data_IF_264425330939
#
_entry.id   IF_264425330939
#
_cell.length_a   1.000
_cell.length_b   1.000
_cell.length_c   1.000
_cell.angle_alpha   90.00
_cell.angle_beta   90.00
_cell.angle_gamma   90.00
#
_symmetry.space_group_name_H-M   'P 1'
#
loop_
_entity.id
_entity.type
_entity.pdbx_description
1 polymer ?
#
# COMPACT_ATOMS: atom_id res chain seq x y z
N UNK A 1 7.18 18.33 7.11
CA UNK A 1 6.20 17.82 6.79
C UNK A 1 5.32 19.03 6.18
N UNK A 2 4.72 18.99 5.20
CA UNK A 2 3.56 20.17 5.27
C UNK A 2 1.79 19.78 5.60
N UNK A 3 1.58 20.22 6.57
CA UNK A 3 -0.23 20.47 7.04
C UNK A 3 -1.09 19.29 6.36
N UNK A 4 -1.17 19.28 4.98
CA UNK A 4 -2.10 18.13 4.44
C UNK A 4 -1.07 16.77 3.98
N UNK A 5 -0.07 16.74 4.30
CA UNK A 5 0.64 15.67 4.17
C UNK A 5 0.79 14.81 5.22
N UNK A 6 0.46 15.32 6.51
CA UNK A 6 0.16 14.87 7.62
C UNK A 6 -1.19 14.17 7.75
N UNK A 7 -1.83 15.04 7.11
CA UNK A 7 -3.48 14.36 7.28
C UNK A 7 -4.04 13.50 6.65
N UNK A 8 -3.37 13.37 5.62
CA UNK A 8 -2.87 12.18 4.57
C UNK A 8 -2.55 10.86 5.20
N UNK A 9 -0.85 10.98 5.66
CA UNK A 9 -0.88 9.94 6.32
C UNK A 9 -1.04 9.25 7.43
N UNK A 10 -1.99 9.93 8.49
CA UNK A 10 -2.93 9.79 9.32
C UNK A 10 -3.86 9.26 9.15
N UNK A 11 -4.59 9.25 7.42
CA UNK A 11 -5.75 8.83 7.24
C UNK A 11 -5.25 6.86 6.99
N UNK A 12 -4.16 6.93 6.08
CA UNK A 12 -3.08 6.19 5.64
C UNK A 12 -2.83 5.02 6.95
N UNK A 13 -2.73 5.86 7.75
CA UNK A 13 -2.48 4.73 9.53
C UNK A 13 -3.49 4.39 10.04
N UNK A 14 -4.67 5.29 9.76
CA UNK A 14 -5.80 4.37 10.59
C UNK A 14 -6.78 3.61 10.07
N UNK A 15 -6.31 3.82 8.33
CA UNK A 15 -6.45 2.68 7.20
C UNK A 15 -6.01 1.42 7.90
N UNK A 16 -4.62 1.37 7.66
CA UNK A 16 -3.56 0.40 8.14
C UNK A 16 -3.87 -0.40 9.43
N UNK A 17 -4.23 0.49 10.39
CA UNK A 17 -5.26 -0.08 12.20
C UNK A 17 -6.21 -0.56 11.80
N UNK A 18 -6.91 -0.41 11.41
CA UNK A 18 -8.46 -0.50 10.82
C UNK A 18 -8.34 -1.86 10.38
N UNK A 19 -7.27 -1.61 8.82
CA UNK A 19 -7.03 -3.37 8.37
C UNK A 19 -6.65 -4.59 9.01
N UNK A 20 -5.79 -4.44 9.78
CA UNK A 20 -4.85 -4.73 10.59
C UNK A 20 -6.32 -5.48 11.80
N UNK A 21 -6.63 -4.49 12.33
CA UNK A 21 -7.88 -5.31 13.55
C UNK A 21 -8.98 -5.98 12.49
N UNK A 22 -9.48 -5.62 11.60
CA UNK A 22 -10.48 -6.35 11.00
C UNK A 22 -9.61 -7.72 10.09
N UNK A 23 -8.32 -7.88 9.71
CA UNK A 23 -7.73 -9.54 9.39
C UNK A 23 -7.76 -10.17 10.93
N UNK A 24 -7.33 -9.56 12.16
CA UNK A 24 -7.64 -10.52 13.54
C UNK A 24 -9.12 -10.91 13.78
N UNK A 25 -10.17 -10.19 13.52
CA UNK A 25 -11.47 -10.69 14.20
C UNK A 25 -12.43 -11.35 13.03
N UNK A 26 -11.41 -11.16 11.49
CA UNK A 26 -12.05 -11.89 10.01
C UNK A 26 -12.90 -12.91 10.44
N UNK A 27 -12.59 -13.99 11.44
CA UNK A 27 -13.24 -15.25 11.53
C UNK A 27 -14.78 -15.29 12.30
N UNK A 28 -14.69 -13.80 13.00
CA UNK A 28 -15.97 -13.31 13.59
C UNK A 28 -16.85 -12.28 12.50
N UNK A 29 -16.63 -12.19 11.79
CA UNK A 29 -17.19 -10.71 11.28
C UNK A 29 -18.02 -11.20 9.98
N UNK A 30 -19.09 -10.75 10.09
CA UNK A 30 -20.48 -11.49 8.84
C UNK A 30 -20.35 -9.63 8.13
N UNK A 31 -19.60 -9.60 6.64
CA UNK A 31 -19.73 -8.27 6.18
C UNK A 31 -21.05 -7.90 5.29
N UNK A 32 -21.70 -7.11 5.98
CA UNK A 32 -23.00 -6.68 5.17
C UNK A 32 -22.96 -6.60 3.54
N UNK A 33 -24.06 -6.88 2.82
CA UNK A 33 -24.17 -6.74 1.67
C UNK A 33 -23.87 -5.52 0.91
N UNK A 34 -24.15 -4.33 1.18
CA UNK A 34 -23.07 -2.83 0.72
C UNK A 34 -22.31 -2.80 0.59
N UNK A 35 -21.30 -3.89 1.99
CA UNK A 35 -19.83 -3.16 2.14
C UNK A 35 -18.83 -4.04 0.86
N UNK A 36 -19.54 -5.90 0.73
CA UNK A 36 -19.45 -6.65 -0.33
C UNK A 36 -19.19 -5.68 -1.94
N UNK A 37 -20.14 -4.93 -2.38
CA UNK A 37 -20.22 -4.36 -3.78
C UNK A 37 -19.12 -3.50 -3.40
N UNK A 38 -18.66 -2.84 -2.19
CA UNK A 38 -17.76 -2.28 -2.53
C UNK A 38 -15.95 -2.90 -2.24
N UNK A 39 -16.35 -4.22 -1.59
CA UNK A 39 -15.11 -5.02 -2.18
C UNK A 39 -14.97 -5.37 -3.60
N UNK A 40 -16.00 -5.94 -4.40
CA UNK A 40 -16.03 -6.24 -5.65
C UNK A 40 -15.29 -4.63 -6.63
N UNK A 41 -15.14 -3.82 -6.30
CA UNK A 41 -14.64 -2.74 -6.85
C UNK A 41 -12.65 -3.31 -6.73
N UNK A 42 -12.47 -3.91 -5.83
CA UNK A 42 -11.06 -4.24 -5.25
C UNK A 42 -9.99 -4.06 -7.04
N UNK A 43 -10.91 -4.93 -7.53
CA UNK A 43 -10.14 -4.97 -9.42
C UNK A 43 -9.63 -4.20 -9.94
N UNK A 44 -10.51 -2.94 -9.73
CA UNK A 44 -10.62 -1.45 -10.41
C UNK A 44 -9.17 -0.76 -9.50
N UNK A 45 -9.53 -0.74 -8.11
CA UNK A 45 -8.60 -0.18 -7.42
C UNK A 45 -7.18 -0.48 -7.00
N UNK A 46 -7.03 -1.86 -7.67
CA UNK A 46 -5.97 -3.00 -6.98
C UNK A 46 -4.61 -2.28 -8.06
N UNK A 47 -4.80 -1.77 -9.21
CA UNK A 47 -3.88 -1.54 -10.62
C UNK A 47 -3.17 -0.18 -9.88
N UNK A 48 -3.92 0.47 -9.58
CA UNK A 48 -3.58 2.10 -8.60
C UNK A 48 -2.47 2.13 -7.78
N UNK A 49 -2.41 1.26 -6.61
CA UNK A 49 -1.56 1.17 -5.91
C UNK A 49 0.02 0.66 -6.58
N UNK A 50 -0.39 -0.77 -7.32
CA UNK A 50 1.19 -1.31 -8.42
C UNK A 50 1.32 -0.41 -8.86
N UNK A 51 1.16 -0.02 -9.75
CA UNK A 51 1.37 1.34 -10.88
C UNK A 51 2.12 2.16 -10.36
N UNK A 52 1.63 3.04 -8.73
CA UNK A 52 2.30 4.19 -8.11
C UNK A 52 3.29 3.58 -7.49
N UNK A 53 3.77 2.19 -6.86
CA UNK A 53 4.55 1.58 -6.43
C UNK A 53 5.37 1.36 -7.49
N UNK A 54 5.48 0.63 -8.93
CA UNK A 54 6.59 0.63 -9.63
C UNK A 54 6.75 1.93 -9.93
N UNK A 55 6.15 2.73 -10.01
CA UNK A 55 6.77 4.40 -10.65
C UNK A 55 7.43 5.13 -9.33
N UNK A 56 7.54 4.80 -8.07
CA UNK A 56 7.91 5.17 -6.63
C UNK A 56 8.96 4.17 -6.94
N UNK A 57 9.24 2.94 -6.96
CA UNK A 57 10.50 2.49 -7.33
C UNK A 57 11.56 2.54 -8.36
N UNK A 58 10.99 3.08 -9.75
CA UNK A 58 11.68 4.06 -10.53
C UNK A 58 12.41 5.50 -10.43
N UNK A 59 11.39 6.20 -9.50
CA UNK A 59 11.61 6.97 -9.14
C UNK A 59 12.95 7.45 -7.88
N UNK A 60 12.89 6.57 -6.85
CA UNK A 60 13.91 6.07 -6.04
C UNK A 60 15.31 6.09 -6.79
N UNK A 61 15.44 5.12 -7.73
CA UNK A 61 16.21 4.51 -8.39
C UNK A 61 16.92 5.34 -9.06
N UNK A 62 16.24 5.85 -10.20
CA UNK A 62 16.35 7.12 -11.61
C UNK A 62 16.83 8.14 -11.75
N UNK A 63 15.86 8.35 -10.65
CA UNK A 63 15.65 10.16 -10.74
C UNK A 63 16.06 10.74 -9.45
N UNK A 64 15.86 10.54 -8.30
CA UNK A 64 16.02 11.32 -7.20
C UNK A 64 17.87 11.58 -7.10
N UNK A 65 18.56 10.96 -7.67
CA UNK A 65 19.85 11.09 -7.50
C UNK A 65 20.46 11.83 -8.36
N UNK A 66 19.56 12.08 -9.33
CA UNK A 66 19.51 12.98 -11.02
C UNK A 66 19.27 14.16 -10.82
N UNK A 67 18.32 14.14 -9.85
CA UNK A 67 18.37 15.59 -9.76
C UNK A 67 18.07 15.73 -8.51
N UNK A 68 19.01 16.65 -8.06
CA UNK A 68 19.05 17.26 -6.84
C UNK A 68 18.39 18.71 -7.01
N UNK A 69 17.32 18.91 -6.29
CA UNK A 69 16.57 19.58 -6.28
C UNK A 69 15.42 19.32 -5.20
N UNK A 70 14.53 20.37 -4.26
CA UNK A 70 13.92 20.28 -3.52
C UNK A 70 12.40 19.23 -4.44
N UNK A 71 12.18 19.96 -5.04
CA UNK A 71 11.58 19.47 -6.22
C UNK A 71 11.20 18.00 -6.47
N UNK A 72 12.56 17.28 -6.69
CA UNK A 72 11.99 15.79 -6.91
C UNK A 72 12.08 15.02 -6.13
N UNK A 73 12.20 15.79 -4.02
CA UNK A 73 12.22 14.74 -2.89
C UNK A 73 10.51 15.21 -2.85
N UNK A 74 10.22 16.61 -2.97
CA UNK A 74 8.75 16.65 -2.88
C UNK A 74 7.66 15.64 -3.56
N UNK A 75 8.29 15.35 -5.06
CA UNK A 75 7.31 14.17 -6.34
C UNK A 75 7.79 13.28 -5.19
N UNK A 76 8.39 12.73 -5.24
CA UNK A 76 8.72 11.16 -4.18
C UNK A 76 7.87 11.16 -3.40
N UNK A 77 7.85 11.92 -2.40
CA UNK A 77 7.26 11.81 -1.17
C UNK A 77 5.47 11.83 -1.49
N UNK A 78 5.11 12.58 -2.34
CA UNK A 78 3.66 12.84 -2.50
C UNK A 78 3.85 11.22 -3.61
N UNK A 79 4.02 10.33 -4.12
CA UNK A 79 4.04 9.46 -4.59
C UNK A 79 3.60 8.42 -3.81
N UNK A 80 4.97 8.53 -2.99
CA UNK A 80 4.73 7.03 -1.82
C UNK A 80 3.52 7.25 -0.86
N UNK A 81 3.16 8.55 -0.57
CA UNK A 81 2.04 8.71 0.03
C UNK A 81 0.74 8.10 -0.57
N UNK A 82 0.74 8.75 -1.61
CA UNK A 82 -0.58 8.29 -2.54
C UNK A 82 -0.36 6.81 -2.93
N UNK A 83 0.32 6.15 -2.94
CA UNK A 83 1.24 4.92 -3.06
C UNK A 83 0.14 3.94 -1.29
N UNK A 84 0.86 4.67 -0.47
CA UNK A 84 0.45 4.20 0.89
C UNK A 84 -0.97 4.36 0.92
N UNK A 85 -1.78 5.46 0.51
CA UNK A 85 -3.08 5.20 1.17
C UNK A 85 -3.93 4.61 0.18
N UNK A 86 -3.58 4.34 -1.29
CA UNK A 86 -4.06 3.80 -2.15
C UNK A 86 -4.09 2.30 -1.95
N UNK A 87 -2.79 1.48 -1.48
CA UNK A 87 -2.59 0.56 -1.15
C UNK A 87 -3.44 -0.39 0.04
N UNK A 88 -3.92 0.88 1.04
CA UNK A 88 -4.54 0.40 2.17
C UNK A 88 -5.87 0.19 2.18
N UNK A 89 -6.56 1.09 0.92
CA UNK A 89 -7.70 1.18 0.78
C UNK A 89 -8.47 -0.05 -0.44
N UNK A 90 -7.12 -0.31 -0.90
CA UNK A 90 -7.09 -1.88 -2.17
C UNK A 90 -7.20 -2.88 -1.19
N UNK A 91 -6.35 -2.77 0.01
CA UNK A 91 -6.31 -4.17 0.84
C UNK A 91 -7.38 -4.26 1.56
N UNK A 92 -8.18 -3.21 2.16
CA UNK A 92 -9.60 -3.31 2.40
C UNK A 92 -10.78 -3.65 2.17
N UNK A 93 -10.94 -3.48 0.81
CA UNK A 93 -11.68 -3.71 -0.37
C UNK A 93 -11.10 -5.53 -0.46
N UNK A 94 -10.14 -5.58 -1.11
CA UNK A 94 -9.59 -7.39 -1.14
C UNK A 94 -10.15 -8.10 0.25
N UNK A 95 -10.34 -7.44 1.35
CA UNK A 95 -10.41 -8.30 2.42
C UNK A 95 -12.20 -8.48 2.65
N UNK A 96 -12.80 -6.93 2.29
CA UNK A 96 -14.00 -7.82 1.59
C UNK A 96 -14.87 -8.65 1.00
N UNK A 97 -14.05 -8.56 -0.12
CA UNK A 97 -14.58 -9.34 -1.23
C UNK A 97 -14.02 -10.57 -1.03
N UNK A 98 -13.18 -11.42 0.11
CA UNK A 98 -12.59 -12.61 0.71
C UNK A 98 -13.71 -12.92 1.22
N UNK A 99 -14.85 -12.38 1.92
CA UNK A 99 -15.94 -12.51 2.38
C UNK A 99 -16.88 -12.99 1.88
N UNK A 100 -17.06 -12.70 0.39
CA UNK A 100 -18.07 -13.12 -0.22
C UNK A 100 -18.17 -14.75 -0.73
N UNK A 101 -19.43 -15.13 -0.40
CA UNK A 101 -19.55 -16.67 -0.98
C UNK A 101 -19.12 -17.20 -1.96
N UNK A 102 -18.12 -18.01 -2.20
CA UNK A 102 -18.05 -18.42 -3.26
C UNK A 102 -16.65 -18.04 -4.06
N UNK A 103 -15.30 -17.85 -3.43
CA UNK A 103 -14.25 -17.57 -3.45
C UNK A 103 -13.63 -18.70 -2.73
N UNK A 104 -12.76 -19.59 -3.61
CA UNK A 104 -11.74 -20.90 -3.70
C UNK A 104 -10.63 -20.02 -2.37
N UNK A 105 -10.59 -20.95 -1.01
CA UNK A 105 -9.61 -20.51 -0.23
C UNK A 105 -8.40 -20.61 -0.18
N UNK A 106 -7.73 -21.51 -1.22
CA UNK A 106 -6.27 -21.68 -0.77
C UNK A 106 -5.87 -20.56 -1.93
N UNK A 107 -5.97 -20.32 -3.38
CA UNK A 107 -5.60 -19.02 -4.30
C UNK A 107 -5.71 -18.03 -3.26
N UNK A 108 -6.71 -17.46 -2.60
CA UNK A 108 -6.47 -15.90 -2.22
C UNK A 108 -6.11 -15.93 -1.20
N UNK A 109 -5.76 -16.74 -0.07
CA UNK A 109 -4.65 -16.41 0.70
C UNK A 109 -3.36 -15.75 0.56
N UNK A 110 -2.64 -16.18 0.04
CA UNK A 110 -0.96 -15.60 -0.71
C UNK A 110 -1.27 -13.80 -0.83
N UNK A 111 -2.34 -13.66 -2.19
CA UNK A 111 -2.78 -12.82 -2.43
C UNK A 111 -3.66 -11.34 -1.44
N UNK A 112 -4.17 -12.70 -0.65
CA UNK A 112 -4.93 -11.48 0.85
C UNK A 112 -3.41 -10.52 1.21
N UNK A 113 -2.93 -11.16 2.07
CA UNK A 113 -1.48 -11.57 2.78
C UNK A 113 -0.69 -10.53 2.42
N UNK A 114 0.21 -11.08 0.95
CA UNK A 114 0.70 -10.31 0.21
C UNK A 114 0.18 -8.58 0.21
N UNK A 115 -1.11 -8.34 -0.53
CA UNK A 115 -1.55 -6.75 -0.32
C UNK A 115 -2.19 -6.28 1.34
N UNK A 116 -1.71 -7.14 1.74
CA UNK A 116 -2.06 -6.36 3.26
C UNK A 116 -0.63 -6.00 3.41
N UNK A 117 0.28 -6.94 3.58
CA UNK A 117 1.90 -6.58 3.71
C UNK A 117 2.49 -5.30 2.26
N UNK A 118 1.91 -5.69 1.44
CA UNK A 118 1.96 -4.19 0.71
C UNK A 118 1.66 -2.76 1.20
N UNK A 119 0.55 -2.92 1.49
CA UNK A 119 0.03 -1.63 2.32
C UNK A 119 0.59 -1.16 3.74
N UNK A 120 0.94 -2.20 4.52
CA UNK A 120 1.91 -2.02 6.05
C UNK A 120 3.18 -1.09 5.28
N UNK A 121 4.11 -1.85 4.62
CA UNK A 121 5.00 -1.62 4.09
C UNK A 121 5.45 -0.29 3.10
N UNK A 122 4.55 0.26 2.41
CA UNK A 122 4.39 1.51 1.85
C UNK A 122 4.17 2.50 2.99
N UNK A 123 3.31 2.23 4.30
CA UNK A 123 3.16 3.35 5.09
C UNK A 123 4.35 3.25 5.89
N UNK A 124 5.14 2.29 6.26
CA UNK A 124 6.47 1.90 7.00
C UNK A 124 7.08 2.94 6.60
N UNK A 125 7.29 2.60 4.75
CA UNK A 125 8.26 3.44 4.20
C UNK A 125 8.23 5.13 3.85
N UNK A 126 7.00 5.23 3.73
CA UNK A 126 6.68 6.68 3.74
C UNK A 126 7.14 7.45 5.66
N UNK A 127 6.40 6.87 6.36
CA UNK A 127 7.12 7.08 7.76
C UNK A 127 8.71 7.36 7.58
N UNK A 128 9.38 6.31 7.47
CA UNK A 128 10.88 6.30 7.79
C UNK A 128 11.58 7.21 6.57
N UNK A 129 10.96 7.60 5.27
CA UNK A 129 11.34 7.81 3.76
C UNK A 129 12.66 9.18 4.15
N UNK A 130 12.85 10.11 5.39
CA UNK A 130 14.06 10.59 5.28
C UNK A 130 14.98 9.99 5.93
N UNK A 131 15.09 9.09 7.00
CA UNK A 131 16.15 8.22 7.08
C UNK A 131 16.73 7.04 6.43
N UNK A 132 15.69 6.58 5.05
CA UNK A 132 15.94 5.59 4.16
C UNK A 132 16.70 6.67 3.38
N UNK A 133 16.51 7.91 2.62
CA UNK A 133 16.67 8.24 1.67
C UNK A 133 18.38 8.72 1.95
N UNK A 134 18.73 8.86 3.68
CA UNK A 134 19.95 8.70 3.56
C UNK A 134 20.60 7.60 3.72
N UNK A 135 20.28 6.35 3.34
CA UNK A 135 21.24 5.30 3.74
C UNK A 135 20.77 4.46 2.26
N UNK A 136 21.37 4.75 1.34
CA UNK A 136 21.01 3.97 0.29
C UNK A 136 20.58 2.93 -0.53
N UNK A 137 21.75 2.09 0.38
CA UNK A 137 21.33 0.42 0.88
C UNK A 137 19.93 0.16 1.32
N UNK A 138 19.34 1.03 2.48
CA UNK A 138 18.13 1.18 3.09
C UNK A 138 17.16 1.22 2.25
N UNK A 139 17.17 2.15 1.90
CA UNK A 139 16.02 3.03 0.53
C UNK A 139 16.07 1.38 -0.66
N UNK A 140 17.19 1.28 -1.62
CA UNK A 140 17.31 0.06 -2.31
C UNK A 140 16.54 -1.32 -1.74
N UNK A 141 16.98 -1.74 -0.43
CA UNK A 141 16.16 -2.79 0.02
C UNK A 141 14.87 -2.34 0.66
N UNK A 142 14.37 -1.31 0.62
CA UNK A 142 12.66 -1.41 1.06
C UNK A 142 11.76 -1.43 -0.58
N UNK A 143 12.76 -1.12 -1.66
CA UNK A 143 12.05 -0.88 -2.90
C UNK A 143 12.37 -2.94 -3.28
N UNK A 144 13.44 -3.29 -3.33
CA UNK A 144 13.32 -4.54 -3.68
C UNK A 144 11.92 -5.23 -3.48
N UNK A 145 12.06 -4.92 -1.33
CA UNK A 145 11.15 -6.01 -0.96
C UNK A 145 9.56 -5.42 -1.47
N UNK A 146 9.58 -4.08 -1.78
CA UNK A 146 8.00 -3.38 -2.78
C UNK A 146 7.95 -4.49 -3.78
N UNK A 147 8.98 -4.67 -4.79
CA UNK A 147 8.98 -4.90 -5.77
C UNK A 147 8.82 -6.67 -5.81
N UNK A 148 9.10 -7.37 -4.86
CA UNK A 148 8.87 -8.73 -4.31
C UNK A 148 7.71 -8.97 -4.02
N UNK A 149 6.87 -7.81 -3.09
CA UNK A 149 5.36 -7.83 -2.85
C UNK A 149 4.57 -8.20 -3.73
N UNK A 150 4.48 -7.22 -4.87
CA UNK A 150 4.05 -6.80 -6.20
C UNK A 150 4.10 -8.13 -6.82
N UNK A 151 4.67 -8.43 -7.26
CA UNK A 151 5.31 -9.83 -7.88
C UNK A 151 4.54 -11.21 -7.16
N UNK A 152 4.26 -11.21 -5.79
CA UNK A 152 3.58 -12.16 -5.28
C UNK A 152 1.82 -11.53 -5.38
N UNK A 153 2.03 -10.40 -5.39
CA UNK A 153 0.07 -10.19 -5.22
C UNK A 153 0.19 -10.21 -6.59
N UNK A 154 0.43 -9.94 -7.68
CA UNK A 154 0.32 -9.74 -9.03
C UNK A 154 -0.57 -10.68 -9.65
#
# INVERSE_FOLDING_TARGET
MGKTKNIIFNISFLLNCLLVFLVLVESKISIPSWLQVAGRMHPLILHLPITLLILCIAWFLFAENRIENESAEKIGDWLLLLTSVTAAITALMGLFLSKENGYEADKILWHKWSGIFTSIITAVWYAYRNKLRQSKSLNISTAVVGFILILITG
#
